data_IF_808858957388
#
_entry.id   IF_808858957388
#
_cell.length_a   1.000
_cell.length_b   1.000
_cell.length_c   1.000
_cell.angle_alpha   90.00
_cell.angle_beta   90.00
_cell.angle_gamma   90.00
#
_symmetry.space_group_name_H-M   'P 1'
#
loop_
_entity.id
_entity.type
_entity.pdbx_description
1 polymer ?
#
# COMPACT_ATOMS: atom_id res chain seq x y z
N UNK A 1 91.23 13.03 -29.58
CA UNK A 1 91.58 11.49 -29.46
C UNK A 1 91.20 11.13 -28.00
N UNK A 2 90.89 9.88 -27.75
CA UNK A 2 90.64 9.13 -26.65
C UNK A 2 89.52 9.01 -26.29
N UNK A 3 88.71 7.84 -26.91
CA UNK A 3 88.01 6.77 -26.83
C UNK A 3 86.83 6.86 -25.96
N UNK A 4 85.75 6.18 -26.04
CA UNK A 4 85.00 5.73 -25.41
C UNK A 4 84.93 3.87 -24.94
N UNK A 5 84.45 3.73 -23.64
CA UNK A 5 83.89 2.39 -23.41
C UNK A 5 82.34 2.44 -23.07
N UNK A 6 82.20 1.26 -23.56
CA UNK A 6 80.36 0.73 -23.68
C UNK A 6 80.10 0.39 -22.59
N UNK A 7 78.88 -0.30 -22.46
CA UNK A 7 77.94 -1.12 -21.60
C UNK A 7 77.53 -0.36 -20.39
N UNK A 8 76.48 -0.33 -20.18
CA UNK A 8 75.84 -1.62 -19.61
C UNK A 8 74.43 -1.43 -20.21
N UNK A 9 73.45 -2.46 -21.20
CA UNK A 9 72.10 -2.67 -21.06
C UNK A 9 71.66 -3.49 -19.49
N UNK A 10 70.56 -2.78 -19.01
CA UNK A 10 70.35 -3.16 -17.97
C UNK A 10 68.59 -3.07 -18.19
N UNK A 11 67.95 -3.80 -18.63
CA UNK A 11 66.85 -4.22 -18.81
C UNK A 11 65.89 -4.52 -17.92
N UNK A 12 64.92 -3.57 -16.99
CA UNK A 12 64.05 -3.54 -16.57
C UNK A 12 62.28 -4.16 -16.83
N UNK A 13 62.44 -5.53 -16.97
CA UNK A 13 61.03 -5.60 -17.20
C UNK A 13 60.10 -5.33 -16.10
N UNK A 14 59.21 -4.40 -15.69
CA UNK A 14 58.54 -3.95 -15.02
C UNK A 14 57.16 -4.88 -15.26
N UNK A 15 57.28 -6.18 -14.84
CA UNK A 15 55.74 -6.83 -14.85
C UNK A 15 54.46 -5.91 -13.88
N UNK A 16 53.61 -4.68 -14.98
CA UNK A 16 52.77 -4.46 -14.25
C UNK A 16 51.67 -5.34 -14.09
N UNK A 17 51.34 -5.88 -12.70
CA UNK A 17 50.07 -6.72 -12.09
C UNK A 17 48.79 -6.04 -11.99
N UNK A 18 48.08 -6.13 -12.98
CA UNK A 18 46.53 -6.11 -13.16
C UNK A 18 45.77 -6.61 -11.56
N UNK A 19 45.95 -5.84 -10.38
CA UNK A 19 44.75 -6.36 -9.88
C UNK A 19 43.23 -6.20 -10.32
N UNK A 20 42.32 -7.15 -10.85
CA UNK A 20 41.46 -7.18 -10.87
C UNK A 20 41.15 -6.98 -9.63
N UNK A 21 40.10 -5.43 -9.29
CA UNK A 21 39.33 -5.47 -8.16
C UNK A 21 37.69 -5.56 -8.78
N UNK A 22 37.38 -7.24 -9.07
CA UNK A 22 35.82 -7.50 -9.19
C UNK A 22 34.87 -6.65 -7.80
N UNK A 23 34.44 -5.14 -8.12
CA UNK A 23 33.75 -5.09 -7.24
C UNK A 23 31.92 -5.93 -7.37
N UNK A 24 31.99 -6.62 -6.06
CA UNK A 24 30.49 -7.24 -6.05
C UNK A 24 29.44 -6.01 -5.88
N UNK A 25 28.80 -5.84 -6.99
CA UNK A 25 27.71 -4.87 -6.32
C UNK A 25 26.33 -5.66 -5.42
N UNK A 26 26.34 -5.55 -4.24
CA UNK A 26 25.23 -5.88 -3.80
C UNK A 26 24.19 -5.43 -4.17
N UNK A 27 23.26 -5.56 -5.26
CA UNK A 27 22.05 -5.30 -5.38
C UNK A 27 21.18 -5.64 -4.08
N UNK A 28 20.91 -4.69 -3.04
CA UNK A 28 19.97 -4.62 -2.00
C UNK A 28 18.44 -4.22 -2.49
N UNK A 29 17.65 -5.59 -2.73
CA UNK A 29 16.48 -5.77 -3.65
C UNK A 29 15.59 -4.79 -2.16
N UNK A 30 15.66 -3.85 -2.77
CA UNK A 30 14.47 -2.85 -1.90
C UNK A 30 12.81 -3.65 -2.04
N UNK A 31 13.17 -4.60 -0.94
CA UNK A 31 10.97 -4.72 -0.54
C UNK A 31 10.81 -4.08 -0.89
N UNK A 32 9.67 -3.80 -1.49
CA UNK A 32 8.64 -2.71 -1.27
C UNK A 32 7.96 -2.84 -0.11
N UNK A 33 7.81 -2.51 0.76
CA UNK A 33 6.92 -2.50 1.56
C UNK A 33 5.69 -1.99 0.85
N UNK A 34 4.36 -2.46 0.88
CA UNK A 34 3.40 -2.09 0.55
C UNK A 34 2.98 -1.13 1.48
N UNK A 35 2.61 0.52 1.54
CA UNK A 35 2.20 1.06 2.02
C UNK A 35 1.08 0.63 2.79
N UNK A 36 0.38 1.15 3.87
CA UNK A 36 -0.70 0.28 4.40
C UNK A 36 -1.74 1.54 4.69
N UNK A 37 -3.19 1.50 4.69
CA UNK A 37 -4.22 2.65 4.90
C UNK A 37 -3.76 2.92 5.93
N UNK A 38 -4.16 4.24 6.40
CA UNK A 38 -4.25 4.81 8.16
C UNK A 38 -5.75 4.93 8.20
N UNK A 39 -6.26 4.43 9.52
CA UNK A 39 -7.69 4.22 9.34
C UNK A 39 -8.05 5.39 10.92
N UNK A 40 -8.47 6.76 10.48
CA UNK A 40 -9.04 7.64 11.94
C UNK A 40 -10.29 8.01 11.87
N UNK A 41 -10.89 7.19 13.46
CA UNK A 41 -11.95 7.60 13.63
C UNK A 41 -12.42 8.65 14.20
N UNK A 42 -13.26 9.40 13.49
CA UNK A 42 -13.50 11.12 14.02
C UNK A 42 -14.69 10.99 15.06
N UNK A 43 -15.58 9.98 14.67
CA UNK A 43 -16.92 10.05 15.70
C UNK A 43 -17.66 8.33 15.85
N UNK A 44 -18.03 7.88 16.77
CA UNK A 44 -18.83 7.01 17.19
C UNK A 44 -20.44 7.62 17.68
N UNK A 45 -21.68 7.24 17.31
CA UNK A 45 -22.11 7.38 18.08
C UNK A 45 -23.43 6.59 17.86
N UNK A 46 -24.27 6.51 19.14
CA UNK A 46 -25.27 5.66 19.23
C UNK A 46 -26.33 6.54 18.78
N UNK A 47 -27.17 5.92 17.63
CA UNK A 47 -28.67 6.06 17.04
C UNK A 47 -29.59 6.06 18.14
N UNK A 48 -30.24 7.86 18.74
CA UNK A 48 -31.45 7.57 19.42
C UNK A 48 -32.73 6.98 18.40
N UNK A 49 -32.74 6.79 17.84
CA UNK A 49 -33.84 6.59 16.56
C UNK A 49 -33.85 4.79 16.10
N UNK A 50 -32.60 4.69 16.44
CA UNK A 50 -32.72 3.39 15.72
C UNK A 50 -31.84 2.53 17.06
N UNK A 51 -32.76 1.71 18.01
CA UNK A 51 -31.93 1.16 19.17
C UNK A 51 -31.28 0.36 18.91
N UNK A 52 -30.15 -0.03 19.13
CA UNK A 52 -28.92 -0.93 19.38
C UNK A 52 -28.05 -0.50 18.10
N UNK A 53 -27.98 0.23 16.83
CA UNK A 53 -27.31 0.84 16.38
C UNK A 53 -26.56 1.80 16.66
N UNK A 54 -25.28 2.26 15.89
CA UNK A 54 -24.12 2.61 15.79
C UNK A 54 -24.02 3.36 14.55
N UNK A 55 -23.33 4.76 14.82
CA UNK A 55 -22.80 4.97 13.06
C UNK A 55 -20.87 5.62 13.53
N UNK A 56 -20.78 4.96 12.78
CA UNK A 56 -18.63 5.46 12.87
C UNK A 56 -18.71 6.01 11.74
N UNK A 57 -17.99 7.31 11.74
CA UNK A 57 -17.47 8.56 11.39
C UNK A 57 -16.15 8.45 11.11
N UNK A 58 -15.31 7.97 9.74
CA UNK A 58 -14.00 7.80 10.09
C UNK A 58 -13.22 8.76 8.57
N UNK A 59 -12.18 8.41 8.58
CA UNK A 59 -11.20 9.09 7.45
C UNK A 59 -10.29 7.59 6.91
N UNK A 60 -10.02 7.20 5.90
CA UNK A 60 -9.17 6.67 5.81
C UNK A 60 -8.16 7.26 4.66
N UNK A 61 -6.92 6.83 5.24
CA UNK A 61 -5.64 8.01 4.41
C UNK A 61 -5.03 6.62 3.54
N UNK A 62 -4.89 6.80 2.21
CA UNK A 62 -3.84 6.04 1.38
C UNK A 62 -2.65 7.13 1.07
N UNK A 63 -1.77 6.48 1.62
CA UNK A 63 -0.14 6.77 0.20
C UNK A 63 -0.41 6.42 -0.60
N UNK A 64 0.79 6.89 -1.67
CA UNK A 64 0.67 6.80 -3.06
C UNK A 64 1.16 5.01 -3.28
N UNK A 65 0.33 4.17 -3.77
CA UNK A 65 0.03 3.12 -3.81
C UNK A 65 -0.40 2.26 -2.87
N UNK A 66 -0.66 2.95 -2.03
CA UNK A 66 -0.91 2.10 -0.58
C UNK A 66 -2.45 1.11 -1.07
N UNK A 67 -2.76 0.28 -0.11
CA UNK A 67 -4.17 -0.57 -0.49
C UNK A 67 -4.52 -1.43 0.62
N UNK A 68 -5.81 -1.40 1.53
CA UNK A 68 -6.41 -2.06 2.59
C UNK A 68 -6.30 -3.71 2.29
N UNK A 69 -5.95 -4.54 3.29
CA UNK A 69 -6.36 -5.57 2.90
C UNK A 69 -7.83 -6.26 2.73
N UNK A 70 -7.90 -7.58 1.93
CA UNK A 70 -9.11 -7.86 1.69
C UNK A 70 -10.22 -8.04 3.27
N UNK A 71 -11.20 -7.34 3.27
CA UNK A 71 -12.10 -7.69 4.61
C UNK A 71 -13.70 -7.56 4.18
N UNK A 72 -14.39 -7.75 5.43
CA UNK A 72 -16.09 -7.39 5.51
C UNK A 72 -16.45 -6.10 6.56
N UNK A 73 -17.29 -5.55 6.01
CA UNK A 73 -17.98 -5.01 7.12
C UNK A 73 -18.73 -5.56 7.55
N UNK A 74 -18.94 -5.51 8.97
CA UNK A 74 -20.37 -5.85 9.68
C UNK A 74 -21.79 -4.97 9.50
N UNK A 75 -21.36 -3.45 8.96
CA UNK A 75 -22.93 -2.91 8.60
C UNK A 75 -22.68 -2.32 6.75
N UNK A 76 -23.10 -1.41 6.84
CA UNK A 76 -23.92 -0.90 5.81
C UNK A 76 -22.73 0.75 5.97
N UNK A 77 -21.86 0.36 4.54
CA UNK A 77 -21.25 1.34 4.36
C UNK A 77 -21.29 2.48 3.21
N UNK A 78 -20.75 3.67 3.42
CA UNK A 78 -21.30 4.85 2.71
C UNK A 78 -19.96 5.43 2.33
N UNK A 79 -18.96 5.43 1.45
CA UNK A 79 -17.59 6.06 1.11
C UNK A 79 -17.82 7.19 0.58
N UNK A 80 -16.62 8.11 0.55
CA UNK A 80 -16.71 9.72 -0.23
C UNK A 80 -15.76 9.88 -0.18
N UNK A 81 -15.24 10.32 -1.92
CA UNK A 81 -13.66 10.72 -1.89
C UNK A 81 -13.56 12.10 -1.54
N UNK A 82 -12.84 12.38 -0.94
CA UNK A 82 -12.78 13.45 0.04
C UNK A 82 -11.27 13.89 -1.26
N UNK A 83 -10.13 13.17 -1.59
CA UNK A 83 -9.29 13.60 -2.12
C UNK A 83 -8.52 12.22 -2.78
N UNK A 84 -7.88 12.34 -3.92
CA UNK A 84 -7.15 11.74 -4.99
C UNK A 84 -8.26 10.81 -5.60
N UNK A 85 -7.43 9.38 -5.71
CA UNK A 85 -8.71 8.21 -6.40
C UNK A 85 -8.67 6.91 -6.00
N UNK A 86 -9.25 6.27 -5.72
CA UNK A 86 -9.50 5.40 -5.48
C UNK A 86 -10.48 4.18 -6.20
N UNK A 87 -9.43 2.83 -6.19
CA UNK A 87 -10.14 2.00 -6.73
C UNK A 87 -10.38 0.70 -6.09
N UNK A 88 -12.24 0.17 -5.92
CA UNK A 88 -12.76 -0.71 -5.33
C UNK A 88 -12.74 -1.56 -6.04
N UNK A 89 -13.41 -2.67 -5.00
CA UNK A 89 -14.15 -3.68 -5.87
C UNK A 89 -14.94 -5.00 -4.56
N UNK A 90 -16.54 -4.77 -4.80
CA UNK A 90 -17.12 -5.81 -4.12
C UNK A 90 -16.87 -7.16 -4.86
N UNK A 91 -17.07 -8.51 -3.87
CA UNK A 91 -17.59 -9.54 -4.50
C UNK A 91 -18.62 -9.33 -5.50
N UNK A 92 -18.70 -9.84 -6.59
CA UNK A 92 -19.53 -10.47 -7.71
C UNK A 92 -19.50 -8.93 -8.44
N UNK A 93 -18.80 -7.81 -8.16
CA UNK A 93 -18.96 -6.81 -8.83
C UNK A 93 -17.79 -6.58 -9.52
N UNK A 94 -17.44 -4.97 -10.11
CA UNK A 94 -16.80 -4.85 -11.36
C UNK A 94 -15.38 -3.67 -10.52
N UNK A 95 -14.77 -4.22 -10.86
CA UNK A 95 -13.58 -3.26 -10.13
C UNK A 95 -13.83 -1.44 -10.80
N UNK A 96 -14.11 -0.84 -10.03
CA UNK A 96 -14.53 0.71 -10.54
C UNK A 96 -13.90 1.37 -9.91
N UNK A 97 -13.56 2.48 -9.86
CA UNK A 97 -12.33 3.92 -9.86
C UNK A 97 -13.34 4.90 -9.38
N UNK A 98 -12.76 5.67 -8.50
CA UNK A 98 -14.32 6.79 -8.31
C UNK A 98 -12.73 7.72 -7.60
N UNK A 99 -13.08 9.38 -7.73
CA UNK A 99 -12.64 10.46 -7.86
C UNK A 99 -13.04 11.15 -6.64
N UNK A 100 -12.11 12.18 -6.44
CA UNK A 100 -12.60 13.41 -5.86
C UNK A 100 -13.98 13.95 -5.79
N UNK A 101 -14.90 14.04 -4.76
CA UNK A 101 -16.59 14.13 -5.10
C UNK A 101 -17.48 13.13 -5.02
N UNK A 102 -17.20 11.85 -5.63
CA UNK A 102 -17.64 10.53 -5.88
C UNK A 102 -17.55 9.90 -4.53
N UNK A 103 -18.74 9.33 -4.65
CA UNK A 103 -19.16 7.85 -3.36
C UNK A 103 -19.88 6.82 -3.83
N UNK A 104 -19.53 5.60 -3.10
CA UNK A 104 -20.36 4.47 -3.30
C UNK A 104 -20.77 3.77 -2.13
N UNK A 105 -21.51 2.70 -2.45
CA UNK A 105 -21.95 1.62 -1.17
C UNK A 105 -21.59 0.68 -1.31
N UNK A 106 -21.26 -0.12 -0.06
CA UNK A 106 -21.27 -1.46 0.44
C UNK A 106 -22.31 -1.85 1.03
N UNK A 107 -22.79 -3.28 0.62
CA UNK A 107 -24.02 -3.88 1.62
C UNK A 107 -23.08 -4.61 2.67
N UNK A 108 -23.64 -4.85 4.12
CA UNK A 108 -23.35 -5.16 4.95
C UNK A 108 -22.98 -6.42 4.77
N UNK A 109 -21.87 -7.26 5.01
CA UNK A 109 -21.08 -8.63 4.96
C UNK A 109 -20.69 -9.03 3.44
N UNK A 110 -20.64 -7.95 2.93
CA UNK A 110 -20.22 -8.29 1.39
C UNK A 110 -18.73 -8.24 1.37
N UNK A 111 -18.13 -8.98 0.74
CA UNK A 111 -16.37 -9.03 0.44
C UNK A 111 -15.82 -7.60 0.21
N UNK A 112 -15.07 -6.91 0.08
CA UNK A 112 -14.75 -6.07 -0.15
C UNK A 112 -13.21 -6.58 -0.50
N UNK A 113 -13.10 -6.82 -1.78
CA UNK A 113 -11.65 -7.47 -2.30
C UNK A 113 -10.60 -6.65 -2.97
N UNK A 114 -10.89 -5.33 -3.06
CA UNK A 114 -9.46 -4.56 -3.43
C UNK A 114 -10.44 -3.17 -2.98
N UNK A 115 -9.63 -2.64 -2.28
CA UNK A 115 -9.54 -1.26 -1.69
C UNK A 115 -8.60 -0.49 -1.53
N UNK A 116 -7.82 0.45 -2.71
CA UNK A 116 -6.61 1.25 -2.65
C UNK A 116 -6.72 2.37 -3.21
N UNK A 117 -5.32 2.98 -2.76
CA UNK A 117 -4.91 4.26 -4.49
C UNK A 117 -4.99 4.13 -5.66
N UNK A 118 -5.73 4.87 -6.04
CA UNK A 118 -5.48 4.36 -7.74
C UNK A 118 -4.31 5.31 -8.25
N UNK A 119 -3.28 6.14 -7.61
CA UNK A 119 -2.21 6.70 -7.65
C UNK A 119 -1.07 6.09 -7.05
N UNK A 120 0.31 6.18 -7.89
CA UNK A 120 1.60 5.63 -6.92
C UNK A 120 2.56 6.87 -6.51
N UNK A 121 1.97 8.49 -7.68
CA UNK A 121 2.49 8.97 -6.86
C UNK A 121 1.58 9.93 -5.84
N UNK A 122 0.48 10.06 -5.94
CA UNK A 122 -0.18 11.28 -5.12
C UNK A 122 -1.14 10.51 -3.99
N UNK A 123 -1.56 11.08 -2.98
CA UNK A 123 -2.08 9.96 -1.92
C UNK A 123 -4.06 10.71 -2.33
N UNK A 124 -4.51 9.53 -1.53
CA UNK A 124 -5.93 9.47 -1.63
C UNK A 124 -6.63 9.30 -0.37
N UNK A 125 -7.88 10.21 -0.02
CA UNK A 125 -8.04 9.93 1.26
C UNK A 125 -9.79 9.98 1.27
N UNK A 126 -10.37 9.28 1.99
CA UNK A 126 -11.89 9.01 1.92
C UNK A 126 -12.36 9.67 3.11
N UNK A 127 -13.64 10.11 2.95
CA UNK A 127 -15.18 9.96 4.71
C UNK A 127 -15.59 8.81 4.11
N UNK A 128 -15.87 7.91 5.33
CA UNK A 128 -16.58 6.47 5.60
C UNK A 128 -17.06 6.98 6.53
N UNK A 129 -18.87 6.63 6.55
CA UNK A 129 -19.70 6.54 7.49
C UNK A 129 -20.14 4.40 7.46
N UNK A 130 -19.84 4.41 8.19
CA UNK A 130 -20.34 3.08 8.89
C UNK A 130 -21.74 3.16 9.38
N UNK A 131 -22.56 2.17 9.27
CA UNK A 131 -23.72 1.73 10.26
C UNK A 131 -23.74 0.86 10.24
N UNK A 132 -23.58 -0.15 11.58
CA UNK A 132 -23.69 -1.19 12.53
C UNK A 132 -24.55 -1.43 13.71
N UNK A 133 -24.38 -2.79 14.27
CA UNK A 133 -24.62 -2.96 15.34
C UNK A 133 -23.55 -1.90 16.89
N UNK A 134 -24.28 -1.79 17.90
CA UNK A 134 -23.54 -1.30 18.60
C UNK A 134 -22.18 -2.38 18.71
N UNK A 135 -21.02 -1.85 18.90
CA UNK A 135 -19.50 -2.29 19.31
C UNK A 135 -19.60 -3.19 18.51
N UNK A 136 -19.66 -3.45 17.27
CA UNK A 136 -19.18 -4.05 16.24
C UNK A 136 -17.51 -3.38 15.87
N UNK A 137 -16.47 -4.21 15.24
CA UNK A 137 -15.65 -3.33 14.79
C UNK A 137 -15.78 -3.20 13.51
N UNK A 138 -14.89 -2.23 13.02
CA UNK A 138 -14.92 -1.26 12.10
C UNK A 138 -15.23 -1.90 10.85
N UNK A 139 -13.94 -3.24 10.57
CA UNK A 139 -13.69 -4.61 9.39
C UNK A 139 -13.42 -5.52 10.28
N UNK A 140 -13.56 -7.08 9.60
CA UNK A 140 -13.12 -8.06 10.21
C UNK A 140 -12.37 -8.41 8.74
N UNK A 141 -11.21 -9.23 8.87
CA UNK A 141 -10.76 -10.24 7.63
C UNK A 141 -11.73 -11.07 7.10
N UNK A 142 -11.38 -11.34 5.63
CA UNK A 142 -12.27 -12.42 5.29
C UNK A 142 -11.96 -13.51 6.00
N UNK A 143 -12.74 -14.32 5.61
CA UNK A 143 -13.02 -15.84 6.42
C UNK A 143 -12.22 -16.70 5.07
N UNK A 144 -11.17 -17.71 5.49
CA UNK A 144 -10.75 -17.85 4.68
C UNK A 144 -11.43 -19.29 3.57
N UNK A 145 -12.24 -19.60 2.19
CA UNK A 145 -12.46 -20.62 1.72
C UNK A 145 -12.78 -21.98 2.23
N UNK A 146 -13.74 -22.23 2.96
CA UNK A 146 -13.61 -23.72 3.77
C UNK A 146 -13.05 -23.62 4.95
N UNK A 147 -12.94 -22.70 5.68
CA UNK A 147 -13.46 -22.81 7.39
C UNK A 147 -14.94 -22.63 8.07
N UNK A 148 -15.62 -23.44 7.27
CA UNK A 148 -17.11 -23.84 7.67
C UNK A 148 -17.00 -25.22 8.27
N UNK A 149 -17.01 -25.08 9.45
CA UNK A 149 -17.81 -26.32 9.74
C UNK A 149 -19.57 -26.48 9.92
#
# INVERSE_FOLDING_TARGET
MVTIPSSIRTTVAQVLKWTALAGAVVVLGQAAVLAEDTVSVLMKQRLADMAGKEATVLTVDYAPGAASDSHVHPGSVFAYVLEGTVVTQLEDGKLMTYTKGQSWYEPPKKPHLVSKNGSRTEPAKLLVFLLSEEGESIKAPMKPPGSGM
#
